data_IF_828637904253
#
_entry.id   IF_828637904253
#
_cell.length_a   1.000
_cell.length_b   1.000
_cell.length_c   1.000
_cell.angle_alpha   90.00
_cell.angle_beta   90.00
_cell.angle_gamma   90.00
#
_symmetry.space_group_name_H-M   'P 1'
#
loop_
_entity.id
_entity.type
_entity.pdbx_description
1 polymer ?
#
# COMPACT_ATOMS: atom_id res chain seq x y z
N UNK A 1 3.32 -15.28 21.60
CA UNK A 1 3.26 -14.06 21.61
C UNK A 1 2.08 -13.39 20.36
N UNK A 2 1.53 -12.41 21.59
CA UNK A 2 0.55 -11.75 20.81
C UNK A 2 1.09 -10.98 19.72
N UNK A 3 0.84 -10.99 18.83
CA UNK A 3 0.88 -10.93 16.64
C UNK A 3 0.91 -9.14 17.66
N UNK A 4 2.33 -8.53 17.23
CA UNK A 4 2.23 -7.48 17.10
C UNK A 4 2.12 -6.79 15.71
N UNK A 5 0.92 -6.66 15.61
CA UNK A 5 -0.16 -6.30 14.54
C UNK A 5 0.80 -4.82 14.05
N UNK A 6 1.60 -5.03 12.72
CA UNK A 6 2.51 -3.52 12.26
C UNK A 6 1.73 -2.87 12.46
N UNK A 7 1.78 -1.01 12.65
CA UNK A 7 1.08 0.16 12.36
C UNK A 7 0.65 0.20 11.00
N UNK A 8 1.45 -0.55 10.14
CA UNK A 8 0.71 -0.82 8.78
C UNK A 8 -0.19 -1.46 8.28
N UNK A 9 -0.36 -2.53 9.37
CA UNK A 9 -1.13 -3.19 8.84
C UNK A 9 -2.90 -2.89 9.39
N UNK A 10 -2.74 -2.22 10.88
CA UNK A 10 -3.83 -1.53 11.73
C UNK A 10 -4.56 -0.76 10.36
N UNK A 11 -2.93 0.41 9.86
CA UNK A 11 -3.97 1.35 8.82
C UNK A 11 -4.44 0.78 7.52
N UNK A 12 -3.92 -0.06 7.17
CA UNK A 12 -4.61 -1.18 6.17
C UNK A 12 -6.07 -1.43 6.65
N UNK A 13 -5.75 -2.29 7.44
CA UNK A 13 -7.38 -2.70 7.29
C UNK A 13 -8.34 -1.18 8.25
N UNK A 14 -8.28 -0.53 8.70
CA UNK A 14 -9.02 0.50 8.99
C UNK A 14 -9.31 1.30 7.55
N UNK A 15 -8.60 1.04 6.20
CA UNK A 15 -9.53 1.19 5.05
C UNK A 15 -8.66 2.84 4.88
N UNK A 16 -7.18 2.81 5.31
CA UNK A 16 -7.06 4.19 4.95
C UNK A 16 -6.68 4.36 3.32
N UNK A 17 -6.94 5.71 3.00
CA UNK A 17 -6.37 6.19 1.29
C UNK A 17 -5.19 5.66 0.73
N UNK A 18 -4.82 5.06 0.04
CA UNK A 18 -3.44 4.74 -1.21
C UNK A 18 -2.88 5.96 -0.53
N UNK A 19 -2.64 7.51 -0.92
CA UNK A 19 -2.39 8.66 -1.21
C UNK A 19 -1.22 8.75 0.56
N UNK A 20 -2.59 8.58 1.01
CA UNK A 20 -2.23 8.97 2.58
C UNK A 20 -1.04 8.02 3.31
N UNK A 21 -1.25 6.20 3.00
CA UNK A 21 -0.60 5.61 3.04
C UNK A 21 0.96 6.00 2.81
N UNK A 22 1.05 5.91 0.94
CA UNK A 22 2.25 6.32 0.58
C UNK A 22 2.99 7.74 1.18
N UNK A 23 1.99 8.65 1.59
CA UNK A 23 3.12 9.66 2.19
C UNK A 23 3.31 9.18 3.65
N UNK A 24 2.95 8.53 4.28
CA UNK A 24 3.42 7.88 5.43
C UNK A 24 4.73 7.24 5.67
N UNK A 25 4.59 6.35 4.13
CA UNK A 25 5.56 5.47 4.02
C UNK A 25 6.68 6.35 3.12
N UNK A 26 6.71 7.62 2.44
CA UNK A 26 7.81 8.43 2.20
C UNK A 26 8.24 9.54 3.37
N UNK A 27 7.61 9.79 4.23
CA UNK A 27 8.20 10.13 5.76
C UNK A 27 8.57 8.83 6.18
N UNK A 28 8.48 8.13 6.19
CA UNK A 28 9.08 7.34 7.33
C UNK A 28 10.30 6.35 6.54
N UNK A 29 10.58 6.29 5.47
CA UNK A 29 11.89 6.24 4.52
C UNK A 29 12.84 7.00 4.60
N UNK A 30 13.76 6.71 4.93
CA UNK A 30 15.13 7.36 5.00
C UNK A 30 15.31 7.72 3.95
N UNK A 31 15.19 8.60 3.11
CA UNK A 31 15.55 8.36 1.91
C UNK A 31 14.20 8.37 0.77
N UNK A 32 14.39 8.16 -0.57
CA UNK A 32 13.34 7.55 -1.93
C UNK A 32 12.78 6.89 -1.61
N UNK A 33 11.52 6.35 -1.75
CA UNK A 33 10.61 5.44 -1.84
C UNK A 33 10.92 4.64 -3.18
N UNK A 34 11.23 3.83 -2.95
CA UNK A 34 11.87 3.23 -5.04
C UNK A 34 9.94 2.43 -5.04
N UNK A 35 9.69 1.71 -5.94
CA UNK A 35 8.13 0.63 -6.10
C UNK A 35 8.51 -0.32 -5.38
N UNK A 36 9.76 -0.98 -5.59
CA UNK A 36 10.14 -2.23 -4.94
C UNK A 36 10.59 -2.26 -3.50
N UNK A 37 10.59 -1.46 -3.20
CA UNK A 37 10.59 -0.59 -1.48
C UNK A 37 9.38 -0.82 -0.72
N UNK A 38 8.72 -0.06 -1.39
CA UNK A 38 7.15 0.01 -1.49
C UNK A 38 6.45 -0.97 -0.74
N UNK A 39 6.55 -2.05 -2.65
CA UNK A 39 5.92 -3.58 -1.95
C UNK A 39 6.31 -4.26 -1.12
N UNK A 40 7.95 -3.97 -0.73
CA UNK A 40 8.28 -4.98 0.24
C UNK A 40 7.81 -4.57 1.16
N UNK A 41 7.86 -3.81 1.91
CA UNK A 41 6.86 -2.88 2.94
C UNK A 41 5.51 -3.12 3.09
N UNK A 42 4.73 -3.25 1.92
CA UNK A 42 3.47 -3.77 2.65
C UNK A 42 3.26 -5.05 2.43
N UNK A 43 4.38 -5.80 1.53
CA UNK A 43 4.27 -7.71 2.33
C UNK A 43 4.56 -8.06 3.67
N UNK A 44 5.94 -7.33 3.88
CA UNK A 44 6.00 -7.81 5.05
C UNK A 44 5.23 -7.17 6.71
N UNK A 45 4.96 -6.19 6.26
CA UNK A 45 3.44 -5.34 7.21
C UNK A 45 2.70 -5.78 7.25
N UNK A 46 2.22 -5.21 5.64
CA UNK A 46 0.59 -5.37 6.21
C UNK A 46 0.37 -7.04 5.03
N UNK A 47 1.17 -7.45 5.04
CA UNK A 47 0.73 -9.03 4.36
C UNK A 47 -0.15 -9.11 3.31
N UNK A 48 0.14 -8.03 2.05
CA UNK A 48 0.14 -7.73 1.01
C UNK A 48 0.60 -8.51 -0.36
N UNK A 49 -0.20 -9.08 -1.05
CA UNK A 49 0.62 -9.60 -2.18
C UNK A 49 1.00 -8.93 -3.20
N UNK A 50 2.54 -9.12 -3.14
CA UNK A 50 3.19 -8.12 -4.53
C UNK A 50 2.32 -8.52 -5.88
N UNK A 51 1.78 -9.61 -6.27
CA UNK A 51 1.09 -9.33 -7.29
C UNK A 51 -0.05 -8.73 -7.35
N UNK A 52 -0.51 -8.59 -5.90
CA UNK A 52 -1.80 -7.73 -6.01
C UNK A 52 -1.95 -6.32 -6.13
N UNK A 53 -0.63 -5.93 -5.43
CA UNK A 53 -0.36 -4.63 -5.56
C UNK A 53 0.78 -3.82 -6.48
N UNK A 54 1.26 -4.79 -7.12
CA UNK A 54 1.71 -3.97 -8.35
C UNK A 54 0.89 -3.35 -9.68
N UNK A 55 -0.36 -3.72 -9.50
CA UNK A 55 -1.19 -3.36 -10.49
C UNK A 55 -0.93 -1.41 -10.27
N UNK A 56 -0.94 -1.35 -9.15
CA UNK A 56 -1.57 0.10 -8.53
C UNK A 56 -0.07 1.07 -9.05
N UNK A 57 1.07 0.27 -8.88
CA UNK A 57 2.29 0.78 -9.37
C UNK A 57 2.25 1.86 -11.25
N UNK A 58 1.01 0.72 -11.52
CA UNK A 58 0.55 1.80 -13.26
C UNK A 58 0.59 3.09 -13.21
N UNK A 59 -0.19 3.22 -11.94
CA UNK A 59 -0.86 4.86 -11.70
C UNK A 59 0.46 5.85 -11.00
N UNK A 60 1.55 5.43 -11.16
CA UNK A 60 2.65 6.02 -10.42
C UNK A 60 4.18 6.23 -11.55
N UNK A 61 4.98 7.03 -11.63
CA UNK A 61 6.02 7.27 -12.03
C UNK A 61 7.37 6.52 -10.79
N UNK A 62 8.89 6.48 -12.01
CA UNK A 62 9.56 5.50 -10.79
C UNK A 62 9.97 5.70 -9.83
N UNK A 63 9.49 7.59 -9.26
CA UNK A 63 9.70 8.17 -8.04
C UNK A 63 8.81 8.19 -7.04
N UNK A 64 7.42 7.29 -7.14
CA UNK A 64 6.38 7.26 -6.51
C UNK A 64 5.12 8.66 -6.65
N UNK A 65 5.54 9.42 -7.77
CA UNK A 65 4.39 10.46 -7.59
C UNK A 65 3.43 9.71 -8.78
N UNK A 66 2.13 10.69 -8.40
CA UNK A 66 0.69 9.56 -8.95
C UNK A 66 1.26 10.45 -10.02
N UNK A 67 0.56 9.41 -11.45
CA UNK A 67 0.95 10.27 -13.09
C UNK A 67 -0.68 9.96 -13.34
N UNK A 68 -1.89 9.57 -12.60
CA UNK A 68 -3.10 9.34 -12.50
C UNK A 68 -3.65 9.59 -11.19
N UNK A 69 -5.28 10.53 -11.13
CA UNK A 69 -5.96 10.78 -10.34
C UNK A 69 -6.25 10.22 -9.30
N UNK A 70 -6.17 11.44 -8.53
CA UNK A 70 -6.08 10.63 -6.93
C UNK A 70 -7.71 9.76 -6.85
N UNK A 71 -8.60 10.11 -7.14
CA UNK A 71 -9.88 9.33 -7.33
C UNK A 71 -10.07 7.95 -7.57
N UNK A 72 -9.20 7.89 -9.23
CA UNK A 72 -8.45 6.50 -9.65
C UNK A 72 -8.18 5.45 -8.64
N UNK A 73 -6.60 5.92 -8.10
CA UNK A 73 -6.13 5.46 -6.91
C UNK A 73 -6.43 4.91 -6.05
N UNK A 74 -7.35 6.11 -5.48
CA UNK A 74 -8.33 5.05 -4.52
C UNK A 74 -9.39 3.83 -4.40
N UNK A 75 -9.87 4.38 -5.44
CA UNK A 75 -10.56 3.34 -6.01
C UNK A 75 -10.43 2.37 -6.41
N UNK A 76 -9.21 1.99 -6.92
CA UNK A 76 -8.40 0.70 -7.40
C UNK A 76 -7.97 -0.50 -6.08
N UNK A 77 -7.42 0.83 -5.03
CA UNK A 77 -6.83 0.36 -3.72
C UNK A 77 -8.17 0.08 -2.86
N UNK A 78 -9.12 0.82 -2.61
CA UNK A 78 -10.53 -0.41 -1.90
C UNK A 78 -10.71 -1.16 -2.62
N UNK A 79 -10.66 -1.85 -4.11
CA UNK A 79 -10.83 -2.95 -4.79
C UNK A 79 -10.23 -3.85 -4.47
N UNK A 80 -8.78 -3.60 -4.12
CA UNK A 80 -7.53 -4.67 -3.80
C UNK A 80 -7.83 -4.74 -2.12
N UNK A 81 -7.78 -3.82 -1.32
CA UNK A 81 -8.17 -4.20 -0.53
C UNK A 81 -9.51 -5.15 0.21
N UNK A 82 -10.43 -4.51 -0.30
CA UNK A 82 -11.57 -5.74 -0.55
C UNK A 82 -11.41 -6.95 -0.49
N UNK A 83 -10.58 -7.25 -1.53
CA UNK A 83 -10.04 -8.75 -2.30
C UNK A 83 -9.34 -9.31 -1.29
N UNK A 84 -8.25 -8.31 -0.82
CA UNK A 84 -7.31 -9.08 0.02
C UNK A 84 -8.08 -9.50 1.26
N UNK A 85 -9.20 -8.80 2.18
CA UNK A 85 -10.06 -8.95 3.07
C UNK A 85 -10.56 -10.51 3.04
N UNK A 86 -10.92 -10.88 1.73
CA UNK A 86 -11.86 -11.88 1.33
C UNK A 86 -11.10 -13.13 1.24
N UNK A 87 -9.78 -12.81 0.84
CA UNK A 87 -8.48 -14.27 1.23
C UNK A 87 -8.19 -14.60 2.39
N UNK A 88 -8.64 -13.43 3.74
CA UNK A 88 -7.95 -13.70 4.87
C UNK A 88 -9.16 -14.18 5.79
N UNK A 89 -10.30 -14.83 5.18
CA UNK A 89 -11.60 -15.13 6.14
C UNK A 89 -11.59 -16.77 5.12
#
# INVERSE_FOLDING_TARGET
MPSEESELHAMVVAGIPFLDLLEHLKRRAEGKLSPGRFLLILQEEAGISFTETRDILEYFNPDMNPIAEPEMINERWRVLLASWELERR
#
